data_IF_576009055525
#
_entry.id   IF_576009055525
#
_cell.length_a   1.000
_cell.length_b   1.000
_cell.length_c   1.000
_cell.angle_alpha   90.00
_cell.angle_beta   90.00
_cell.angle_gamma   90.00
#
_symmetry.space_group_name_H-M   'P 1'
#
loop_
_entity.id
_entity.type
_entity.pdbx_description
1 polymer ?
#
# COMPACT_ATOMS: atom_id res chain seq x y z
N UNK A 1 -71.78 7.42 31.55
CA UNK A 1 -71.72 7.68 30.06
C UNK A 1 -70.51 8.53 30.29
N UNK A 2 -69.22 8.17 29.80
CA UNK A 2 -68.30 8.62 28.90
C UNK A 2 -68.00 8.83 27.51
N UNK A 3 -67.75 10.32 27.14
CA UNK A 3 -67.63 10.63 25.52
C UNK A 3 -66.72 9.84 24.92
N UNK A 4 -66.79 8.52 23.83
CA UNK A 4 -65.39 8.42 23.40
C UNK A 4 -65.29 9.61 22.03
N UNK A 5 -64.24 10.34 22.12
CA UNK A 5 -63.43 11.10 21.66
C UNK A 5 -62.72 10.22 20.12
N UNK A 6 -63.78 10.05 18.93
CA UNK A 6 -62.85 9.61 17.67
C UNK A 6 -61.64 10.47 17.44
N UNK A 7 -60.82 10.00 17.90
CA UNK A 7 -59.02 10.00 17.65
C UNK A 7 -58.71 9.65 15.68
N UNK A 8 -59.62 9.50 15.08
CA UNK A 8 -59.81 9.18 13.75
C UNK A 8 -59.65 9.50 12.52
N UNK A 9 -59.65 10.66 12.85
CA UNK A 9 -59.74 11.65 11.52
C UNK A 9 -58.22 13.13 10.93
N UNK A 10 -57.12 13.04 12.11
CA UNK A 10 -55.91 14.13 11.59
C UNK A 10 -54.84 12.98 11.39
N UNK A 11 -54.93 11.88 11.55
CA UNK A 11 -53.78 11.10 11.16
C UNK A 11 -52.96 10.71 9.90
N UNK A 12 -53.65 10.75 8.66
CA UNK A 12 -53.60 10.35 7.58
C UNK A 12 -53.02 10.96 6.89
N UNK A 13 -52.88 12.94 7.15
CA UNK A 13 -52.75 14.02 6.60
C UNK A 13 -51.04 14.22 7.20
N UNK A 14 -50.85 13.98 8.58
CA UNK A 14 -49.53 14.76 8.66
C UNK A 14 -48.52 13.69 8.60
N UNK A 15 -49.04 11.66 8.03
CA UNK A 15 -47.47 10.67 8.09
C UNK A 15 -47.61 11.02 6.24
N UNK A 16 -48.40 11.58 5.51
CA UNK A 16 -48.00 11.79 4.24
C UNK A 16 -47.52 12.81 3.68
N UNK A 17 -47.48 13.85 4.60
CA UNK A 17 -46.45 15.21 4.47
C UNK A 17 -45.00 14.58 5.32
N UNK A 18 -44.96 13.76 6.14
CA UNK A 18 -43.53 13.59 6.33
C UNK A 18 -42.73 12.83 5.58
N UNK A 19 -43.12 11.62 5.01
CA UNK A 19 -43.19 10.87 4.02
C UNK A 19 -42.33 11.48 2.40
N UNK A 20 -42.98 12.70 2.33
CA UNK A 20 -42.28 13.74 1.04
C UNK A 20 -41.04 14.23 1.35
N UNK A 21 -41.13 14.65 2.46
CA UNK A 21 -40.05 15.61 3.07
C UNK A 21 -39.27 14.42 2.87
N UNK A 22 -38.81 13.08 3.81
CA UNK A 22 -37.85 12.50 3.26
C UNK A 22 -37.52 12.12 2.11
N UNK A 23 -38.26 12.18 1.18
CA UNK A 23 -37.71 12.22 -0.32
C UNK A 23 -37.37 12.95 -1.27
N UNK A 24 -37.31 14.38 -0.76
CA UNK A 24 -36.55 15.48 -0.84
C UNK A 24 -34.51 16.10 -0.66
N UNK A 25 -34.59 15.05 0.58
CA UNK A 25 -33.19 15.41 0.73
C UNK A 25 -32.25 14.41 0.53
N UNK A 26 -32.72 13.55 -0.57
CA UNK A 26 -32.07 12.61 -1.67
C UNK A 26 -31.18 13.56 -2.73
N UNK A 27 -31.46 14.99 -2.99
CA UNK A 27 -30.90 15.28 -4.43
C UNK A 27 -29.57 16.47 -3.69
N UNK A 28 -29.02 16.59 -2.72
CA UNK A 28 -28.38 17.61 -2.01
C UNK A 28 -27.04 17.44 -2.22
N UNK A 29 -26.50 16.60 -3.36
CA UNK A 29 -25.31 15.45 -3.52
C UNK A 29 -25.13 15.31 -5.11
N UNK A 30 -25.90 16.10 -5.69
CA UNK A 30 -26.44 15.19 -7.14
C UNK A 30 -25.21 16.37 -8.11
N UNK A 31 -24.64 17.49 -7.26
CA UNK A 31 -23.70 18.11 -7.55
C UNK A 31 -21.95 17.47 -7.64
N UNK A 32 -21.67 16.90 -6.89
CA UNK A 32 -20.70 16.24 -6.54
C UNK A 32 -20.25 14.57 -7.56
N UNK A 33 -20.85 14.28 -8.61
CA UNK A 33 -21.02 13.53 -9.57
C UNK A 33 -19.52 13.63 -10.16
N UNK A 34 -18.46 14.29 -10.42
CA UNK A 34 -17.57 14.62 -11.52
C UNK A 34 -16.84 15.56 -11.11
N UNK A 35 -16.91 16.27 -9.85
CA UNK A 35 -16.04 17.48 -9.62
C UNK A 35 -14.88 16.66 -9.08
N UNK A 36 -13.58 16.80 -9.79
CA UNK A 36 -12.07 16.05 -9.37
C UNK A 36 -12.05 17.15 -8.03
N UNK A 37 -11.80 16.02 -6.80
CA UNK A 37 -11.37 16.17 -5.50
C UNK A 37 -10.14 17.53 -6.05
N UNK A 38 -10.02 18.26 -4.38
CA UNK A 38 -8.70 19.04 -4.39
C UNK A 38 -7.74 18.60 -4.93
N UNK A 39 -7.41 17.29 -4.54
CA UNK A 39 -6.03 17.09 -3.97
C UNK A 39 -6.33 15.52 -5.02
N UNK A 40 -6.24 14.98 -6.57
CA UNK A 40 -6.69 14.34 -7.15
C UNK A 40 -5.24 13.29 -6.81
N UNK A 41 -5.85 12.04 -6.65
CA UNK A 41 -4.61 10.98 -6.30
C UNK A 41 -5.24 9.70 -7.43
N UNK A 42 -4.16 9.19 -7.86
CA UNK A 42 -4.07 8.51 -9.08
C UNK A 42 -3.88 6.97 -7.88
N UNK A 43 -4.14 5.72 -8.93
CA UNK A 43 -3.86 4.43 -8.80
C UNK A 43 -2.88 4.41 -9.65
N UNK A 44 -1.55 3.73 -8.60
CA UNK A 44 -0.63 3.55 -9.35
C UNK A 44 -0.58 1.79 -9.38
N UNK A 45 -0.25 1.13 -10.05
CA UNK A 45 0.79 -0.23 -10.24
C UNK A 45 2.12 -0.44 -9.31
N UNK A 46 2.41 -1.37 -8.05
CA UNK A 46 3.51 -1.15 -6.99
C UNK A 46 3.68 -2.75 -7.24
N UNK A 47 5.54 -2.37 -7.58
CA UNK A 47 6.41 -3.40 -7.51
C UNK A 47 7.33 -2.87 -6.77
N UNK A 48 8.12 -3.93 -6.32
CA UNK A 48 9.21 -4.47 -5.49
C UNK A 48 10.95 -5.16 -6.70
N UNK A 49 11.52 -4.81 -5.86
CA UNK A 49 13.14 -4.99 -6.17
C UNK A 49 13.90 -5.72 -5.09
N UNK A 50 14.47 -6.82 -4.99
CA UNK A 50 15.27 -6.94 -3.81
C UNK A 50 16.82 -7.05 -4.61
N UNK A 51 17.23 -5.91 -4.44
CA UNK A 51 18.90 -5.72 -5.03
C UNK A 51 19.75 -6.67 -3.64
N UNK A 52 19.85 -6.78 -2.77
CA UNK A 52 20.02 -7.55 -1.65
C UNK A 52 20.60 -8.72 -1.53
N UNK A 53 21.42 -9.56 -0.77
CA UNK A 53 21.45 -11.01 -0.57
C UNK A 53 20.86 -11.27 0.06
N UNK A 54 20.04 -10.80 1.15
CA UNK A 54 18.83 -11.08 2.36
C UNK A 54 17.36 -11.57 1.75
N UNK A 55 16.54 -12.29 2.04
CA UNK A 55 15.36 -12.47 1.53
C UNK A 55 14.01 -11.18 1.59
N UNK A 56 13.69 -10.47 0.80
CA UNK A 56 12.64 -10.10 1.06
C UNK A 56 11.70 -10.15 0.07
N UNK A 57 10.59 -10.66 0.64
CA UNK A 57 9.25 -10.99 -0.09
C UNK A 57 7.83 -9.48 -0.74
N UNK A 58 7.72 -8.70 0.48
CA UNK A 58 6.74 -7.97 0.60
C UNK A 58 7.10 -7.02 1.70
N UNK A 59 6.40 -5.68 1.08
CA UNK A 59 6.62 -4.15 2.02
C UNK A 59 5.58 -3.76 2.45
N UNK A 60 5.46 -2.71 2.78
CA UNK A 60 3.98 -1.26 2.90
C UNK A 60 4.92 -0.31 2.27
N UNK A 61 3.72 0.39 1.69
CA UNK A 61 4.21 2.00 1.37
C UNK A 61 3.28 2.72 1.75
N UNK A 62 3.12 3.30 2.72
CA UNK A 62 2.00 4.29 3.60
C UNK A 62 1.17 3.35 3.53
N UNK A 63 -0.48 3.63 3.31
CA UNK A 63 -1.37 2.75 3.44
C UNK A 63 -1.53 0.77 2.45
N UNK A 64 -0.56 1.38 1.59
CA UNK A 64 -0.18 0.40 0.47
C UNK A 64 0.52 -1.18 1.08
N UNK A 65 0.18 -2.14 -0.06
CA UNK A 65 1.00 -3.40 0.24
C UNK A 65 1.50 -3.82 -1.26
N UNK A 66 3.25 -4.19 -1.20
CA UNK A 66 3.55 -4.21 -2.21
C UNK A 66 4.22 -6.11 -2.17
N UNK A 67 5.02 -6.38 -2.81
CA UNK A 67 5.27 -7.59 -3.46
C UNK A 67 6.68 -7.81 -3.86
N UNK A 68 7.84 -8.33 -3.97
CA UNK A 68 8.96 -9.06 -4.78
C UNK A 68 8.81 -9.55 -5.53
N UNK A 69 9.02 -9.18 -7.24
CA UNK A 69 8.92 -10.28 -8.29
C UNK A 69 7.19 -10.31 -8.85
N UNK A 70 6.59 -9.57 -8.59
CA UNK A 70 5.23 -8.97 -9.70
C UNK A 70 4.76 -7.97 -9.08
N UNK A 71 3.92 -6.83 -9.88
CA UNK A 71 3.18 -5.93 -9.73
C UNK A 71 1.98 -6.06 -9.09
N UNK A 72 1.87 -5.47 -7.75
CA UNK A 72 -0.06 -5.74 -7.05
C UNK A 72 -0.32 -4.10 -7.29
N UNK A 73 -1.96 -4.39 -8.12
CA UNK A 73 -2.63 -2.82 -7.49
C UNK A 73 -2.98 -2.57 -6.33
N UNK A 74 -3.07 -1.97 -5.84
CA UNK A 74 -2.67 -0.32 -6.79
C UNK A 74 -2.46 0.25 -4.94
N UNK A 75 -1.13 1.21 -5.70
CA UNK A 75 -1.08 2.51 -4.20
C UNK A 75 -1.46 3.71 -4.78
N UNK A 76 -1.93 4.51 -4.33
CA UNK A 76 -2.49 5.46 -4.38
C UNK A 76 -1.31 7.17 -4.13
N UNK A 77 -1.23 7.48 -5.55
CA UNK A 77 0.16 8.64 -5.06
C UNK A 77 -0.93 10.44 -5.75
N UNK A 78 -0.48 10.90 -5.64
CA UNK A 78 -0.76 12.43 -6.14
C UNK A 78 -0.76 11.91 -7.43
N UNK A 79 -1.84 12.74 -8.43
CA UNK A 79 -1.72 12.77 -9.50
C UNK A 79 -0.52 14.31 -10.08
N UNK A 80 -0.59 15.05 -9.55
CA UNK A 80 0.77 15.98 -9.46
C UNK A 80 1.60 15.70 -8.29
N UNK A 81 2.97 15.86 -9.11
CA UNK A 81 3.82 15.76 -8.12
C UNK A 81 4.06 16.92 -7.27
N UNK A 82 4.39 16.77 -5.99
CA UNK A 82 4.73 18.09 -5.20
C UNK A 82 6.46 18.14 -4.42
N UNK A 83 6.94 19.14 -4.36
CA UNK A 83 8.55 19.03 -3.47
C UNK A 83 8.04 18.50 -2.17
N UNK A 84 9.03 17.61 -1.62
CA UNK A 84 8.62 17.16 -0.71
C UNK A 84 7.50 16.12 -0.13
N UNK A 85 6.95 15.00 -1.45
CA UNK A 85 6.44 14.09 -1.40
C UNK A 85 7.49 13.13 -0.97
N UNK A 86 7.28 12.35 0.08
CA UNK A 86 7.54 11.44 1.17
C UNK A 86 7.17 9.84 0.75
N UNK A 87 7.25 9.13 0.77
CA UNK A 87 7.07 7.68 1.29
C UNK A 87 7.07 6.73 2.24
N UNK A 88 6.32 6.57 3.23
CA UNK A 88 6.78 5.87 4.06
C UNK A 88 7.23 4.07 3.80
N UNK A 89 8.20 3.65 3.75
CA UNK A 89 8.41 2.20 3.08
C UNK A 89 8.58 1.02 4.40
N UNK A 90 7.75 0.09 4.69
CA UNK A 90 8.04 -0.65 5.83
C UNK A 90 8.28 -2.07 5.22
N UNK A 91 9.37 -2.60 5.76
CA UNK A 91 9.69 -4.32 5.23
C UNK A 91 10.35 -5.54 6.22
N UNK A 92 10.14 -6.48 6.11
CA UNK A 92 10.91 -7.43 6.34
C UNK A 92 12.53 -7.90 5.76
N UNK A 93 13.29 -7.77 6.47
CA UNK A 93 14.75 -8.70 5.81
C UNK A 93 15.42 -10.00 6.66
N UNK A 94 14.99 -11.44 5.87
CA UNK A 94 15.08 -12.25 6.87
C UNK A 94 17.00 -12.62 5.93
N UNK A 95 17.60 -13.48 6.98
CA UNK A 95 18.89 -13.97 6.87
C UNK A 95 18.59 -15.44 6.75
N UNK A 96 19.10 -16.27 5.23
CA UNK A 96 18.93 -17.06 5.53
C UNK A 96 19.90 -18.40 5.54
N UNK A 97 20.97 -17.45 5.62
CA UNK A 97 21.84 -18.54 6.01
C UNK A 97 21.92 -19.33 7.26
N UNK A 98 21.48 -19.19 8.30
CA UNK A 98 20.87 -20.35 9.12
C UNK A 98 19.24 -20.90 9.55
N UNK A 99 19.15 -20.74 7.90
CA UNK A 99 17.38 -21.04 8.20
C UNK A 99 17.19 -22.06 7.41
N UNK A 100 16.44 -23.71 8.28
CA UNK A 100 16.62 -24.77 7.19
C UNK A 100 15.83 -24.71 6.27
N UNK A 101 16.02 -24.81 5.11
CA UNK A 101 15.02 -24.82 3.62
C UNK A 101 15.49 -25.98 2.35
N UNK A 102 14.26 -27.39 2.49
CA UNK A 102 12.92 -26.17 2.49
C UNK A 102 12.34 -26.14 3.77
N UNK A 103 11.13 -25.32 3.57
CA UNK A 103 10.72 -25.47 4.86
C UNK A 103 9.84 -26.81 5.66
N UNK A 104 9.78 -27.34 6.73
CA UNK A 104 8.89 -28.78 6.54
C UNK A 104 7.32 -28.39 6.51
N UNK A 105 6.85 -30.11 6.41
CA UNK A 105 5.76 -30.19 5.79
C UNK A 105 4.38 -29.50 7.19
N UNK A 106 3.74 -29.16 6.56
CA UNK A 106 2.38 -28.50 7.74
C UNK A 106 2.32 -29.46 8.74
N UNK A 107 2.47 -30.77 8.29
CA UNK A 107 1.97 -32.17 9.26
C UNK A 107 2.75 -32.31 10.44
N UNK A 108 4.17 -31.84 9.88
CA UNK A 108 5.28 -32.27 11.00
C UNK A 108 5.22 -30.60 11.92
N UNK A 109 4.56 -30.80 13.02
CA UNK A 109 4.71 -29.48 13.35
C UNK A 109 5.05 -29.02 14.20
N UNK A 110 5.72 -30.19 15.37
CA UNK A 110 6.86 -29.59 15.79
C UNK A 110 8.03 -28.90 15.27
N UNK A 111 8.61 -29.61 13.97
CA UNK A 111 9.72 -29.50 13.09
C UNK A 111 9.07 -27.90 12.78
N UNK A 112 8.04 -27.76 11.87
CA UNK A 112 7.06 -26.68 11.11
C UNK A 112 7.32 -25.62 12.74
N UNK A 113 7.20 -25.61 13.76
CA UNK A 113 7.08 -24.97 14.84
C UNK A 113 8.63 -24.55 15.24
N UNK A 114 9.70 -25.48 15.22
CA UNK A 114 11.03 -25.09 15.37
C UNK A 114 11.41 -23.99 14.39
N UNK A 115 10.84 -24.69 13.22
CA UNK A 115 11.16 -24.02 11.42
C UNK A 115 10.75 -22.44 11.68
N UNK A 116 9.68 -21.80 11.93
CA UNK A 116 8.89 -20.70 12.42
C UNK A 116 9.76 -19.63 13.63
N UNK A 117 9.98 -20.13 14.65
CA UNK A 117 11.10 -19.74 15.92
C UNK A 117 12.33 -19.05 14.81
N UNK A 118 12.79 -20.20 14.04
CA UNK A 118 14.08 -19.63 13.53
C UNK A 118 13.56 -18.87 12.76
N UNK A 119 12.95 -18.85 11.62
CA UNK A 119 12.37 -17.62 10.86
C UNK A 119 12.07 -16.11 11.17
N UNK A 120 11.41 -16.36 12.53
CA UNK A 120 11.31 -15.31 13.42
C UNK A 120 12.25 -14.28 13.85
N UNK A 121 13.73 -15.49 14.98
CA UNK A 121 14.40 -14.80 15.05
C UNK A 121 15.87 -14.79 13.98
N UNK A 122 15.51 -14.78 12.71
CA UNK A 122 16.16 -14.22 11.69
C UNK A 122 15.42 -13.50 10.94
N UNK A 123 14.56 -12.84 11.28
CA UNK A 123 13.75 -11.47 10.69
C UNK A 123 14.36 -10.53 11.23
N UNK A 124 14.45 -9.49 10.71
CA UNK A 124 14.34 -8.26 10.97
C UNK A 124 13.38 -6.94 10.57
N UNK A 125 12.74 -6.06 11.07
CA UNK A 125 12.34 -5.08 10.29
C UNK A 125 13.08 -3.96 10.36
N UNK A 126 12.29 -3.35 9.21
CA UNK A 126 13.22 -1.88 8.88
C UNK A 126 12.00 -0.43 8.74
N UNK A 127 12.29 0.24 8.23
CA UNK A 127 11.62 1.06 8.02
C UNK A 127 12.15 2.82 7.10
N UNK A 128 12.06 3.28 6.27
CA UNK A 128 12.45 3.90 5.29
C UNK A 128 11.20 5.28 5.32
N UNK A 129 12.13 6.60 5.48
CA UNK A 129 11.08 8.26 4.68
C UNK A 129 11.91 8.23 3.07
N UNK A 130 11.17 7.79 2.24
CA UNK A 130 12.08 7.85 0.74
C UNK A 130 11.20 8.87 0.07
N UNK A 131 11.82 10.02 -0.69
CA UNK A 131 11.30 11.05 -1.50
C UNK A 131 11.20 10.32 -2.99
N UNK A 132 10.19 10.22 -3.03
CA UNK A 132 9.01 9.90 -4.37
C UNK A 132 10.21 11.04 -5.81
N UNK A 133 10.48 10.44 -6.39
CA UNK A 133 11.29 11.63 -7.16
C UNK A 133 9.82 12.02 -8.31
N UNK A 134 10.93 13.35 -8.64
CA UNK A 134 9.30 14.49 -9.50
C UNK A 134 8.80 13.26 -10.75
N UNK A 135 7.75 13.50 -10.84
CA UNK A 135 7.11 12.89 -11.88
C UNK A 135 6.16 14.02 -12.82
N UNK A 136 5.56 13.84 -13.94
CA UNK A 136 4.95 15.36 -14.54
C UNK A 136 3.47 14.89 -14.76
N UNK A 137 3.50 13.76 -15.82
CA UNK A 137 1.93 13.52 -16.12
C UNK A 137 2.02 12.10 -16.89
N UNK A 138 2.95 11.40 -16.40
CA UNK A 138 2.56 9.97 -16.73
C UNK A 138 3.37 8.85 -16.21
N UNK A 139 2.69 8.49 -14.88
CA UNK A 139 3.21 7.70 -13.85
C UNK A 139 2.63 6.10 -14.53
N UNK A 140 3.74 5.13 -14.69
CA UNK A 140 3.19 3.84 -15.18
C UNK A 140 2.78 2.94 -14.20
N UNK A 141 3.95 2.95 -13.05
CA UNK A 141 4.20 2.38 -12.01
C UNK A 141 5.15 3.11 -10.77
N UNK A 142 4.85 2.50 -9.56
CA UNK A 142 5.78 2.71 -8.79
C UNK A 142 6.41 2.14 -8.34
N UNK A 143 7.81 1.71 -8.81
CA UNK A 143 8.82 0.23 -8.45
C UNK A 143 9.52 0.91 -6.89
N UNK A 144 9.73 -0.09 -5.52
CA UNK A 144 10.65 0.03 -5.12
C UNK A 144 11.80 -0.78 -5.09
N UNK A 145 12.63 -0.38 -4.44
CA UNK A 145 13.82 -1.01 -4.85
C UNK A 145 14.65 -0.74 -3.20
N UNK A 146 15.26 -2.30 -3.14
CA UNK A 146 15.62 -2.34 -1.53
C UNK A 146 17.18 -2.98 -1.64
N UNK A 147 17.86 -1.88 -1.28
CA UNK A 147 19.65 -2.12 -1.83
C UNK A 147 20.46 -2.55 -0.59
N UNK A 148 21.09 -2.88 -0.34
CA UNK A 148 22.31 -2.90 0.45
C UNK A 148 22.17 -1.76 1.54
N UNK A 149 22.57 -1.90 3.04
CA UNK A 149 22.20 -0.66 4.15
C UNK A 149 21.17 -0.46 4.37
N UNK A 150 20.37 -1.30 3.85
CA UNK A 150 18.78 -0.90 4.05
C UNK A 150 18.22 0.81 3.84
N UNK A 151 19.06 0.56 2.31
CA UNK A 151 19.05 2.02 0.97
C UNK A 151 17.82 1.70 0.73
N UNK A 152 16.88 2.07 0.42
CA UNK A 152 15.33 2.20 -0.52
C UNK A 152 15.39 3.36 -1.62
N UNK A 153 14.96 3.35 -2.82
CA UNK A 153 14.83 3.98 -4.06
C UNK A 153 13.39 3.80 -4.49
N UNK A 154 12.91 4.82 -4.70
CA UNK A 154 11.65 5.19 -5.57
C UNK A 154 11.89 5.20 -6.48
N UNK A 155 11.23 4.40 -7.84
CA UNK A 155 11.11 5.26 -9.23
C UNK A 155 9.66 4.88 -9.91
N UNK A 156 9.18 6.06 -10.62
CA UNK A 156 7.95 6.43 -11.22
C UNK A 156 8.11 6.09 -12.60
N UNK A 157 9.44 5.24 -13.23
CA UNK A 157 9.32 5.11 -14.44
C UNK A 157 8.65 4.57 -15.78
N UNK A 158 8.28 4.55 -16.67
CA UNK A 158 7.77 4.11 -17.56
C UNK A 158 8.69 2.86 -18.17
N UNK A 159 9.71 2.85 -18.06
CA UNK A 159 10.88 1.83 -18.28
C UNK A 159 10.98 0.62 -17.50
N UNK A 160 11.42 -0.58 -18.01
CA UNK A 160 11.72 -1.43 -17.26
C UNK A 160 13.27 -1.56 -16.45
N UNK A 161 13.52 -2.73 -15.51
CA UNK A 161 14.47 -2.44 -14.92
C UNK A 161 14.99 -2.89 -16.01
N UNK A 162 16.43 -2.98 -16.07
CA UNK A 162 17.31 -3.36 -17.39
C UNK A 162 17.49 -2.71 -18.46
N UNK A 163 16.55 -1.65 -18.52
CA UNK A 163 16.64 -0.58 -19.65
C UNK A 163 17.27 0.82 -19.86
N UNK A 164 18.06 0.71 -20.59
CA UNK A 164 19.32 1.97 -20.39
C UNK A 164 18.75 2.94 -19.74
N UNK A 165 17.24 3.46 -19.88
CA UNK A 165 16.24 4.71 -20.01
C UNK A 165 15.92 4.43 -18.41
N UNK A 166 16.22 3.75 -17.76
CA UNK A 166 15.58 2.94 -16.58
C UNK A 166 16.57 3.45 -15.20
N UNK A 167 15.79 4.63 -14.39
CA UNK A 167 16.78 4.99 -13.47
C UNK A 167 17.49 4.64 -12.56
N UNK A 168 17.10 3.06 -12.14
CA UNK A 168 17.55 2.79 -10.93
C UNK A 168 18.69 1.18 -11.97
N UNK A 169 19.47 1.42 -11.68
CA UNK A 169 20.79 0.35 -12.65
C UNK A 169 22.15 -0.86 -11.52
N UNK A 170 21.37 -0.55 -10.31
CA UNK A 170 22.52 -1.59 -9.24
C UNK A 170 21.96 -2.68 -9.43
N UNK A 171 23.31 -3.66 -9.36
CA UNK A 171 22.52 -5.41 -9.85
C UNK A 171 22.08 -5.66 -8.77
N UNK A 172 21.45 -6.94 -9.05
CA UNK A 172 20.56 -7.81 -8.29
C UNK A 172 21.67 -8.59 -7.12
N UNK A 173 21.30 -9.48 -5.79
CA UNK A 173 22.00 -9.79 -5.34
C UNK A 173 23.21 -9.33 -4.46
N UNK A 174 23.36 -8.04 -4.77
CA UNK A 174 24.63 -6.94 -3.89
C UNK A 174 24.37 -7.87 -2.64
N UNK A 175 26.07 -8.05 -2.38
CA UNK A 175 26.56 -8.22 -0.67
C UNK A 175 26.33 -7.22 0.20
N UNK A 176 25.62 -7.11 1.33
CA UNK A 176 25.93 -6.21 2.41
C UNK A 176 27.70 -5.53 2.58
N UNK A 177 27.96 -4.76 2.51
CA UNK A 177 29.46 -3.99 2.80
C UNK A 177 29.74 -4.23 4.18
N UNK A 178 30.95 -4.59 4.46
CA UNK A 178 31.60 -4.41 5.54
C UNK A 178 31.03 -3.20 7.24
N UNK A 179 31.12 -2.19 6.32
CA UNK A 179 30.06 -0.97 7.20
C UNK A 179 29.71 -0.37 6.32
N UNK A 180 28.34 0.13 6.77
CA UNK A 180 27.66 0.31 5.96
C UNK A 180 27.82 2.23 6.55
N UNK A 181 27.73 3.21 4.88
CA UNK A 181 27.60 4.70 5.28
C UNK A 181 26.81 5.47 6.18
N UNK A 182 27.50 6.09 6.93
CA UNK A 182 26.39 6.67 7.54
C UNK A 182 25.77 7.96 7.20
N UNK A 183 24.34 8.24 6.66
CA UNK A 183 23.60 8.87 5.89
C UNK A 183 23.55 10.01 7.46
#
# INVERSE_FOLDING_TARGET
MSPKITFWRIFPKLVSLLIISFFLSGCANAGSWGAKPKNPMLGAGLQGYNHTQYSITAFSINEGYGSIGGTVCCVMIPEKWRPNLIAHIQWNKVDKNNLPFPAPNFNEVEAYRQWKQKLHDNTSSHEAWVPIPQYDKEVCGVDVHFLPCNEVKITTSCYSYGDPEYPITEPMKMKEPAVCPQK
#
